data_IF_675078696447
#
_entry.id   IF_675078696447
#
_cell.length_a   1.000
_cell.length_b   1.000
_cell.length_c   1.000
_cell.angle_alpha   90.00
_cell.angle_beta   90.00
_cell.angle_gamma   90.00
#
_symmetry.space_group_name_H-M   'P 1'
#
loop_
_entity.id
_entity.type
_entity.pdbx_description
1 polymer ?
#
# COMPACT_ATOMS: atom_id res chain seq x y z
N UNK A 1 7.63 -4.71 26.23
CA UNK A 1 7.01 -3.84 27.10
C UNK A 1 7.30 -2.04 26.33
N UNK A 2 6.94 -1.83 25.32
CA UNK A 2 7.53 -0.22 25.37
C UNK A 2 7.20 0.11 24.40
N UNK A 3 6.27 -0.28 23.22
CA UNK A 3 6.01 0.22 21.80
C UNK A 3 4.85 0.85 21.86
N UNK A 4 4.00 1.23 23.41
CA UNK A 4 2.48 1.35 23.45
C UNK A 4 2.76 3.30 23.20
N UNK A 5 3.77 3.73 23.69
CA UNK A 5 3.87 5.61 24.69
C UNK A 5 4.27 6.07 22.78
N UNK A 6 5.04 5.06 21.81
CA UNK A 6 4.89 6.14 20.37
C UNK A 6 3.64 5.80 20.03
N UNK A 7 3.04 4.83 19.96
CA UNK A 7 1.70 4.78 19.31
C UNK A 7 0.52 6.05 19.31
N UNK A 8 0.39 5.88 20.77
CA UNK A 8 -0.49 7.55 20.94
C UNK A 8 0.33 8.65 20.35
N UNK A 9 1.49 8.89 20.81
CA UNK A 9 1.59 10.58 19.77
C UNK A 9 1.81 10.83 18.41
N UNK A 10 1.68 9.59 17.69
CA UNK A 10 1.30 9.67 16.45
C UNK A 10 0.28 9.99 16.04
N UNK A 11 -1.05 9.43 16.42
CA UNK A 11 -2.48 9.60 16.07
C UNK A 11 -2.77 10.68 17.00
N UNK A 12 -1.96 11.10 17.85
CA UNK A 12 -1.84 12.78 18.75
C UNK A 12 -1.47 13.72 17.57
N UNK A 13 -0.36 13.33 16.56
CA UNK A 13 0.64 14.33 15.53
C UNK A 13 -0.64 14.71 14.40
N UNK A 14 -0.98 13.41 14.10
CA UNK A 14 -2.09 13.34 13.03
C UNK A 14 -3.88 14.18 13.06
N UNK A 15 -3.82 14.26 14.89
CA UNK A 15 -4.51 15.01 15.29
C UNK A 15 -4.36 16.38 15.88
N UNK A 16 -3.04 16.67 16.06
CA UNK A 16 -3.16 17.95 16.81
C UNK A 16 -2.64 19.52 15.41
N UNK A 17 -2.56 18.64 14.52
CA UNK A 17 -2.84 19.54 12.65
C UNK A 17 -4.12 19.50 12.05
N UNK A 18 -5.02 18.36 12.48
CA UNK A 18 -6.46 18.53 11.46
C UNK A 18 -7.08 18.98 12.81
N UNK A 19 -7.72 20.13 12.53
CA UNK A 19 -9.24 20.46 13.75
C UNK A 19 -10.38 19.51 13.17
N UNK A 20 -10.08 18.39 12.94
CA UNK A 20 -11.84 17.57 12.68
C UNK A 20 -11.26 16.17 13.13
N UNK A 21 -12.26 16.40 14.02
CA UNK A 21 -13.04 15.31 15.04
C UNK A 21 -14.30 14.35 13.73
N UNK A 22 -13.98 13.34 13.36
CA UNK A 22 -14.58 12.71 12.73
C UNK A 22 -15.68 12.37 13.82
N UNK A 23 -16.75 13.00 13.67
CA UNK A 23 -18.20 12.49 13.90
C UNK A 23 -18.74 11.66 13.40
N UNK A 24 -18.73 10.06 14.72
CA UNK A 24 -19.42 9.11 13.76
C UNK A 24 -21.28 9.68 13.05
N UNK A 25 -21.38 10.13 12.26
CA UNK A 25 -23.22 10.70 11.79
C UNK A 25 -22.90 10.59 10.52
N UNK A 26 -22.90 9.45 9.56
CA UNK A 26 -23.50 9.34 8.26
C UNK A 26 -23.27 8.06 7.47
N UNK A 27 -23.83 7.44 8.18
CA UNK A 27 -24.05 6.29 7.02
C UNK A 27 -25.40 6.44 7.12
N UNK A 28 -25.78 6.34 5.73
CA UNK A 28 -27.19 5.86 5.17
C UNK A 28 -27.50 7.19 3.65
N UNK A 29 -25.85 7.35 2.31
CA UNK A 29 -26.84 7.12 1.35
C UNK A 29 -25.56 6.82 0.18
N UNK A 30 -25.31 5.77 -0.95
CA UNK A 30 -24.72 5.49 -1.26
C UNK A 30 -25.37 6.11 -3.22
N UNK A 31 -25.14 7.46 -2.75
CA UNK A 31 -24.97 8.03 -4.36
C UNK A 31 -23.44 7.27 -4.93
N UNK A 32 -24.23 7.08 -6.10
CA UNK A 32 -23.49 6.42 -6.89
C UNK A 32 -21.64 7.25 -7.33
N UNK A 33 -20.87 7.22 -6.64
CA UNK A 33 -19.75 7.69 -6.68
C UNK A 33 -18.75 6.24 -7.22
N UNK A 34 -18.39 6.22 -8.17
CA UNK A 34 -17.64 4.84 -8.57
C UNK A 34 -16.27 4.78 -8.36
N UNK A 35 -16.11 3.53 -7.48
CA UNK A 35 -14.76 3.21 -6.71
C UNK A 35 -13.49 3.33 -7.64
N UNK A 36 -13.84 3.43 -8.94
CA UNK A 36 -12.69 4.18 -9.30
C UNK A 36 -12.27 5.68 -9.26
N UNK A 37 -13.75 6.62 -9.49
CA UNK A 37 -12.75 7.82 -8.85
C UNK A 37 -12.14 7.93 -7.22
N UNK A 38 -12.50 7.20 -6.68
CA UNK A 38 -11.62 6.88 -5.26
C UNK A 38 -10.72 6.31 -4.81
N UNK A 39 -10.14 5.35 -5.60
CA UNK A 39 -9.22 4.44 -6.13
C UNK A 39 -8.09 5.66 -6.98
N UNK A 40 -8.82 5.95 -7.88
CA UNK A 40 -7.38 7.04 -8.65
C UNK A 40 -7.20 8.75 -8.40
N UNK A 41 -7.73 8.94 -6.82
CA UNK A 41 -7.29 10.35 -6.27
C UNK A 41 -6.46 9.56 -5.32
N UNK A 42 -6.62 8.03 -4.16
CA UNK A 42 -5.83 7.79 -3.99
C UNK A 42 -4.57 7.58 -4.50
N UNK A 43 -4.14 7.39 -5.85
CA UNK A 43 -3.14 6.59 -6.23
C UNK A 43 -2.35 8.01 -6.94
N UNK A 44 -3.48 8.77 -7.05
CA UNK A 44 -3.31 10.27 -7.77
C UNK A 44 -2.06 11.08 -6.37
N UNK A 45 -2.70 11.15 -5.60
CA UNK A 45 -2.14 11.64 -4.11
C UNK A 45 -1.16 10.73 -3.80
N UNK A 46 -0.86 9.60 -3.33
CA UNK A 46 0.09 8.91 -3.07
C UNK A 46 1.47 9.07 -4.15
N UNK A 47 1.45 9.01 -5.42
CA UNK A 47 2.09 8.93 -6.64
C UNK A 47 3.08 10.72 -6.15
N UNK A 48 1.73 11.88 -6.20
CA UNK A 48 2.33 13.00 -5.63
C UNK A 48 3.26 13.09 -4.39
N UNK A 49 3.03 12.05 -3.08
CA UNK A 49 4.00 12.32 -1.91
C UNK A 49 5.11 12.04 -2.57
N UNK A 50 5.13 10.66 -2.98
CA UNK A 50 6.19 10.02 -3.94
C UNK A 50 7.29 10.87 -4.60
N UNK A 51 6.66 11.75 -5.32
CA UNK A 51 7.49 12.73 -6.21
C UNK A 51 8.07 13.39 -5.53
N UNK A 52 7.44 14.30 -4.00
CA UNK A 52 7.78 14.96 -3.23
C UNK A 52 9.48 14.85 -2.51
N UNK A 53 9.06 13.44 -2.36
CA UNK A 53 10.32 12.85 -1.02
C UNK A 53 11.00 12.36 -1.83
N UNK A 54 12.99 12.30 -2.01
CA UNK A 54 14.03 12.31 -2.03
C UNK A 54 13.76 10.77 -1.79
N UNK A 55 13.81 10.38 -0.63
CA UNK A 55 13.60 9.33 -0.07
C UNK A 55 13.01 8.23 -0.10
N UNK A 56 11.77 8.75 -0.27
CA UNK A 56 10.56 7.49 -1.58
C UNK A 56 11.18 7.32 -2.70
N UNK A 57 11.53 8.46 -3.45
CA UNK A 57 12.22 7.87 -5.18
C UNK A 57 13.04 7.11 -4.91
N UNK A 58 14.10 7.18 -4.24
CA UNK A 58 14.91 6.08 -3.88
C UNK A 58 14.39 4.65 -3.30
N UNK A 59 13.28 4.86 -2.54
CA UNK A 59 12.72 3.48 -2.12
C UNK A 59 11.79 2.71 -2.84
N UNK A 60 11.39 3.60 -4.29
CA UNK A 60 10.47 3.47 -5.42
C UNK A 60 11.81 2.74 -6.58
N UNK A 61 13.24 2.98 -6.50
CA UNK A 61 13.81 3.40 -7.92
C UNK A 61 14.17 1.98 -8.18
N UNK A 62 13.07 1.03 -8.42
CA UNK A 62 13.43 -0.06 -9.14
C UNK A 62 13.62 -0.06 -11.05
N UNK A 63 14.43 0.73 -11.26
CA UNK A 63 14.60 0.97 -12.86
C UNK A 63 15.58 0.16 -13.21
N UNK A 64 16.93 -0.12 -12.22
CA UNK A 64 17.52 -1.02 -12.20
C UNK A 64 17.69 -2.22 -12.05
N UNK A 65 16.03 -2.94 -11.02
CA UNK A 65 16.21 -4.38 -11.50
C UNK A 65 15.13 -5.41 -12.27
N UNK A 66 15.57 -6.11 -12.16
CA UNK A 66 15.17 -7.54 -12.97
C UNK A 66 13.88 -7.66 -12.38
N UNK A 67 12.79 -7.75 -13.34
CA UNK A 67 11.66 -8.68 -13.02
C UNK A 67 11.44 -9.65 -11.73
N UNK A 68 12.29 -10.39 -12.58
CA UNK A 68 12.47 -11.91 -12.09
C UNK A 68 12.70 -11.57 -9.89
N UNK A 69 14.12 -10.72 -9.86
CA UNK A 69 14.32 -10.23 -8.97
C UNK A 69 13.08 -9.62 -7.92
N UNK A 70 12.81 -8.63 -8.73
CA UNK A 70 11.57 -8.03 -7.95
C UNK A 70 10.36 -8.63 -7.11
N UNK A 71 10.07 -9.64 -8.19
CA UNK A 71 8.55 -10.90 -7.78
C UNK A 71 9.72 -12.12 -6.31
N UNK A 72 10.68 -12.35 -6.90
CA UNK A 72 11.24 -13.13 -6.24
C UNK A 72 11.15 -12.81 -4.21
N UNK A 73 11.56 -11.47 -4.21
CA UNK A 73 11.60 -10.36 -3.36
C UNK A 73 10.46 -10.43 -2.52
N UNK A 74 9.73 -9.93 -3.95
CA UNK A 74 7.83 -9.29 -2.43
C UNK A 74 7.82 -10.71 -2.47
N UNK A 75 7.40 -12.00 -3.27
CA UNK A 75 7.01 -13.35 -2.56
C UNK A 75 7.35 -13.67 -1.94
N UNK A 76 9.11 -13.49 -1.06
CA UNK A 76 9.54 -13.98 0.36
C UNK A 76 8.84 -13.27 1.31
N UNK A 77 8.51 -11.63 1.24
CA UNK A 77 8.26 -10.94 1.38
C UNK A 77 6.06 -10.84 2.02
N UNK A 78 5.98 -11.58 1.30
CA UNK A 78 4.03 -11.99 1.16
C UNK A 78 4.36 -13.36 2.06
N UNK A 79 5.22 -13.94 1.35
CA UNK A 79 5.43 -15.80 1.76
C UNK A 79 5.46 -15.91 3.44
N UNK A 80 6.70 -14.88 3.64
CA UNK A 80 7.11 -14.72 5.68
C UNK A 80 5.82 -14.13 6.16
N UNK A 81 5.02 -12.86 5.79
CA UNK A 81 4.49 -12.04 6.09
C UNK A 81 2.88 -13.07 6.44
N UNK A 82 2.17 -13.82 5.37
CA UNK A 82 1.38 -14.81 5.44
C UNK A 82 1.59 -16.15 6.41
N UNK A 83 2.68 -16.59 6.07
CA UNK A 83 3.25 -18.02 7.20
C UNK A 83 2.93 -16.93 8.90
N UNK A 84 3.47 -16.13 8.84
CA UNK A 84 3.44 -15.69 10.29
C UNK A 84 2.37 -15.40 10.99
N UNK A 85 1.57 -14.78 10.24
CA UNK A 85 -0.09 -14.85 10.41
C UNK A 85 -1.07 -15.98 9.99
N UNK A 86 -0.66 -17.09 10.18
CA UNK A 86 -1.41 -18.49 9.75
C UNK A 86 -2.29 -18.29 8.78
N UNK A 87 -2.08 -17.75 7.71
CA UNK A 87 -2.65 -18.09 6.78
C UNK A 87 -2.55 -19.46 6.03
N UNK A 88 -3.72 -19.57 5.34
CA UNK A 88 -3.76 -20.97 5.06
C UNK A 88 -3.22 -20.28 3.76
N UNK A 89 -2.25 -21.80 3.14
CA UNK A 89 -1.82 -21.70 1.08
C UNK A 89 -0.91 -20.27 1.34
N UNK A 90 -0.21 -19.97 2.16
CA UNK A 90 1.15 -19.40 2.00
C UNK A 90 1.58 -18.64 0.93
N UNK A 91 1.95 -19.93 0.38
CA UNK A 91 2.80 -19.88 -1.04
C UNK A 91 2.14 -19.00 -2.13
N UNK A 92 0.97 -20.51 -2.70
CA UNK A 92 0.15 -20.03 -3.53
C UNK A 92 -0.83 -18.13 -3.24
N UNK A 93 -1.22 -18.18 -2.10
CA UNK A 93 -1.35 -16.51 -1.92
C UNK A 93 -0.33 -15.56 -2.32
N UNK A 94 0.90 -15.84 -2.18
CA UNK A 94 2.48 -15.24 -2.34
C UNK A 94 2.74 -15.18 -3.58
N UNK A 95 2.74 -16.02 -4.71
CA UNK A 95 2.85 -16.54 -6.18
C UNK A 95 1.73 -15.88 -6.79
N UNK A 96 0.12 -15.75 -6.30
CA UNK A 96 -0.65 -15.04 -6.91
C UNK A 96 -0.62 -13.48 -6.74
N UNK A 97 0.47 -13.35 -5.71
CA UNK A 97 0.56 -12.10 -5.68
C UNK A 97 1.59 -11.73 -6.66
N UNK A 98 2.59 -12.03 -7.11
CA UNK A 98 3.43 -11.60 -7.72
C UNK A 98 3.78 -12.45 -9.63
N UNK A 99 2.70 -13.50 -9.44
CA UNK A 99 2.66 -14.10 -10.87
C UNK A 99 2.68 -12.85 -12.08
N UNK A 100 2.26 -11.61 -11.53
CA UNK A 100 1.68 -10.48 -12.50
C UNK A 100 3.07 -9.81 -12.66
N UNK A 101 4.33 -9.74 -12.09
CA UNK A 101 5.00 -8.28 -11.98
C UNK A 101 5.53 -9.54 -13.68
N UNK A 102 5.66 -8.11 -14.54
CA UNK A 102 6.07 -8.76 -15.81
C UNK A 102 7.46 -9.33 -15.92
N UNK A 103 8.21 -9.78 -16.77
CA UNK A 103 9.17 -10.42 -17.56
C UNK A 103 10.40 -9.05 -17.67
N UNK A 104 9.50 -8.29 -18.65
CA UNK A 104 10.44 -6.77 -19.05
C UNK A 104 9.88 -5.61 -17.98
N UNK A 105 9.81 -6.14 -16.63
CA UNK A 105 9.76 -5.08 -15.58
C UNK A 105 10.57 -3.63 -15.79
N UNK A 106 11.53 -3.81 -16.44
CA UNK A 106 13.00 -3.12 -16.41
C UNK A 106 12.78 -2.11 -17.27
N UNK A 107 11.40 -2.43 -18.38
CA UNK A 107 10.93 -0.83 -19.52
C UNK A 107 9.74 0.22 -19.39
N UNK A 108 8.86 -0.49 -18.05
CA UNK A 108 8.26 -0.02 -17.69
C UNK A 108 8.43 1.40 -16.88
N UNK A 109 7.21 2.26 -17.17
CA UNK A 109 7.17 3.56 -16.75
C UNK A 109 7.42 3.38 -15.14
N UNK A 110 8.47 4.20 -14.76
CA UNK A 110 8.99 4.27 -13.06
C UNK A 110 8.35 4.59 -12.22
N UNK A 111 7.03 5.10 -12.90
CA UNK A 111 5.94 5.20 -11.83
C UNK A 111 5.09 3.49 -11.67
N UNK A 112 5.08 2.74 -12.34
CA UNK A 112 4.21 1.72 -12.33
C UNK A 112 4.24 1.13 -10.68
N UNK A 113 5.45 0.83 -10.23
CA UNK A 113 5.24 0.51 -9.08
C UNK A 113 4.60 0.88 -7.81
N UNK A 114 4.80 2.41 -7.90
CA UNK A 114 4.19 3.30 -7.08
C UNK A 114 2.59 3.08 -7.19
N UNK A 115 2.69 3.09 -8.59
CA UNK A 115 0.83 3.07 -8.70
C UNK A 115 0.12 1.94 -8.78
N UNK A 116 1.20 0.47 -8.56
CA UNK A 116 0.63 -0.73 -8.26
C UNK A 116 0.31 -0.87 -6.55
N UNK A 117 1.33 -0.23 -5.47
CA UNK A 117 1.44 -0.31 -4.16
C UNK A 117 0.17 0.68 -4.10
N UNK A 118 -0.02 1.87 -4.33
CA UNK A 118 -1.04 2.57 -4.14
C UNK A 118 -2.53 2.35 -4.46
N UNK A 119 -2.74 1.40 -5.26
CA UNK A 119 -3.59 0.37 -6.32
C UNK A 119 -4.50 -0.31 -5.33
N UNK A 120 -3.04 -1.27 -5.24
CA UNK A 120 -3.51 -2.20 -4.39
C UNK A 120 -4.15 -1.73 -2.87
N UNK A 121 -3.30 -0.84 -2.33
CA UNK A 121 -3.82 -0.31 -0.97
C UNK A 121 -5.19 0.07 -1.16
N UNK A 122 -5.55 0.69 -2.48
CA UNK A 122 -6.88 1.88 -2.29
C UNK A 122 -7.80 0.76 -1.94
N UNK A 123 -7.78 -0.59 -3.04
CA UNK A 123 -8.75 -1.46 -3.62
C UNK A 123 -8.98 -2.19 -2.09
N UNK A 124 -8.44 -2.57 -1.44
CA UNK A 124 -7.92 -3.26 -0.42
C UNK A 124 -9.10 -2.23 0.78
N UNK A 125 -8.45 -1.28 1.12
CA UNK A 125 -8.96 -0.16 2.05
C UNK A 125 -10.58 0.27 1.55
N UNK A 126 -10.82 0.46 0.04
CA UNK A 126 -12.33 0.28 -0.23
C UNK A 126 -13.02 -0.49 0.23
N UNK A 127 -12.20 -2.19 -0.11
CA UNK A 127 -13.01 -3.65 0.68
C UNK A 127 -13.28 -3.31 1.97
N UNK A 128 -13.29 -2.77 2.98
CA UNK A 128 -12.85 -2.68 3.88
C UNK A 128 -13.75 -2.10 4.40
N UNK A 129 -14.77 -0.66 3.54
CA UNK A 129 -14.74 0.53 3.91
C UNK A 129 -14.17 1.67 4.70
N UNK A 130 -12.96 1.26 4.29
CA UNK A 130 -12.42 2.95 5.72
C UNK A 130 -12.00 3.43 4.37
N UNK A 131 -11.45 3.51 3.36
CA UNK A 131 -11.43 4.98 1.82
C UNK A 131 -12.67 5.24 1.09
N UNK A 132 -12.80 6.36 1.24
CA UNK A 132 -13.78 7.09 0.58
C UNK A 132 -13.20 8.16 -0.03
N UNK A 133 -14.39 8.92 -0.89
CA UNK A 133 -13.85 10.23 -1.24
C UNK A 133 -13.24 11.59 0.18
N UNK A 134 -13.67 11.77 1.10
CA UNK A 134 -13.65 12.75 1.97
C UNK A 134 -11.74 12.40 2.43
N UNK A 135 -11.77 11.04 2.24
CA UNK A 135 -10.45 10.66 3.34
C UNK A 135 -9.47 10.25 2.09
N UNK A 136 -9.34 9.97 0.91
CA UNK A 136 -8.53 9.44 -0.02
C UNK A 136 -7.13 10.22 -0.30
N UNK A 137 -7.40 11.41 -0.05
CA UNK A 137 -5.90 11.58 -0.14
C UNK A 137 -5.25 12.21 1.29
N UNK A 138 -5.99 12.19 2.27
CA UNK A 138 -5.47 11.85 3.15
C UNK A 138 -4.21 10.57 3.73
N UNK A 139 -5.38 9.63 3.59
CA UNK A 139 -5.13 8.48 4.02
C UNK A 139 -3.72 8.24 2.41
N UNK A 140 -3.54 8.16 1.68
CA UNK A 140 -2.51 8.42 0.59
C UNK A 140 -1.33 9.05 1.44
N UNK A 141 -1.17 9.86 1.51
CA UNK A 141 -0.39 10.97 1.96
C UNK A 141 0.22 10.30 3.47
N UNK A 142 -0.85 9.42 4.44
CA UNK A 142 -0.46 8.80 5.56
C UNK A 142 0.20 8.10 5.27
N UNK A 143 -0.29 6.68 4.26
CA UNK A 143 0.47 5.86 3.37
C UNK A 143 2.11 6.03 3.01
N UNK A 144 2.09 7.23 2.34
CA UNK A 144 3.29 7.42 1.63
C UNK A 144 4.78 8.13 3.32
N UNK A 145 4.12 8.56 3.53
CA UNK A 145 4.58 9.18 5.56
C UNK A 145 5.18 7.83 5.83
N UNK A 146 4.41 6.63 5.90
CA UNK A 146 4.76 5.07 6.46
C UNK A 146 5.84 4.64 5.98
N UNK A 147 6.11 4.49 4.63
CA UNK A 147 7.47 4.03 3.81
C UNK A 147 8.58 5.20 4.31
N UNK A 148 8.12 6.94 3.98
CA UNK A 148 9.31 7.49 4.43
C UNK A 148 9.84 7.66 5.55
N UNK A 149 8.94 7.25 6.81
CA UNK A 149 9.66 6.86 8.02
C UNK A 149 10.71 5.82 8.10
N UNK A 150 10.59 4.53 7.62
CA UNK A 150 11.24 3.90 7.30
C UNK A 150 12.76 4.14 5.86
N UNK A 151 12.18 4.44 4.77
CA UNK A 151 13.31 4.64 3.96
C UNK A 151 14.36 5.95 4.78
N UNK A 152 14.15 6.67 5.83
CA UNK A 152 14.86 7.33 6.75
C UNK A 152 16.17 6.28 7.05
N UNK A 153 15.85 5.29 7.91
CA UNK A 153 15.87 4.31 9.10
C UNK A 153 17.33 3.49 8.17
N UNK A 154 17.52 2.81 6.93
CA UNK A 154 18.19 2.09 6.67
C UNK A 154 17.87 0.96 5.90
N UNK A 155 18.71 0.86 4.81
CA UNK A 155 18.19 -0.37 3.85
C UNK A 155 16.91 -0.38 2.74
N UNK A 156 16.88 0.43 1.29
CA UNK A 156 16.78 0.35 0.86
C UNK A 156 15.48 -0.49 0.40
N UNK A 157 15.25 -1.62 -0.33
CA UNK A 157 14.24 -2.52 -0.63
C UNK A 157 13.29 -3.41 0.70
N UNK A 158 13.84 -3.68 1.57
CA UNK A 158 13.68 -4.55 2.87
C UNK A 158 12.92 -3.67 3.19
N UNK A 159 12.49 -2.12 3.29
CA UNK A 159 12.27 -1.14 3.77
C UNK A 159 9.98 -1.09 3.16
N UNK A 160 10.37 -1.66 1.83
CA UNK A 160 9.13 -1.32 1.76
C UNK A 160 8.03 -2.11 2.21
N UNK A 161 7.85 -3.54 2.67
CA UNK A 161 7.22 -4.45 3.67
C UNK A 161 7.28 -3.70 4.77
N UNK A 162 8.25 -2.59 5.56
CA UNK A 162 8.13 -1.93 6.79
C UNK A 162 7.20 -0.94 6.33
N UNK A 163 7.50 -0.09 5.96
CA UNK A 163 6.28 0.94 5.38
C UNK A 163 4.56 0.70 5.35
N UNK A 164 4.76 -0.51 4.79
CA UNK A 164 3.59 -1.00 4.71
C UNK A 164 2.93 -2.04 5.93
N UNK A 165 3.87 -2.73 6.01
CA UNK A 165 3.46 -2.96 7.78
C UNK A 165 3.01 -2.13 8.61
N UNK A 166 3.66 -1.45 8.61
CA UNK A 166 3.42 0.16 9.59
C UNK A 166 1.87 1.24 9.45
N UNK A 167 1.24 1.22 8.22
CA UNK A 167 0.30 1.76 7.73
C UNK A 167 -0.75 0.78 8.03
N UNK A 168 -0.20 -0.61 8.05
CA UNK A 168 -1.88 -1.55 7.81
C UNK A 168 -1.96 -1.71 9.47
N UNK A 169 -0.54 -1.66 10.00
CA UNK A 169 -0.67 -1.46 12.17
C UNK A 169 -1.00 -0.59 12.08
N UNK A 170 -1.28 0.71 12.03
CA UNK A 170 -2.04 2.44 12.49
C UNK A 170 -3.49 2.02 11.67
N UNK A 171 -3.73 1.45 10.79
CA UNK A 171 -5.52 1.25 11.16
C UNK A 171 -6.05 -0.12 11.91
N UNK A 172 -5.38 -0.63 12.51
CA UNK A 172 -5.70 -2.05 12.85
C UNK A 172 -5.99 -3.38 11.94
N UNK A 173 -5.53 -3.15 10.83
CA UNK A 173 -6.20 -3.51 9.60
C UNK A 173 -5.47 -5.23 9.48
N UNK A 174 -3.98 -5.47 10.55
CA UNK A 174 -3.33 -6.89 9.95
C UNK A 174 -3.92 -7.82 11.03
N UNK A 175 -5.02 -8.68 10.32
CA UNK A 175 -5.05 -10.37 10.78
C UNK A 175 -5.03 -10.76 9.91
N UNK A 176 -5.08 -12.13 9.99
CA UNK A 176 -4.88 -13.41 9.16
C UNK A 176 -6.22 -12.95 7.11
N UNK A 177 -6.68 -13.02 7.44
CA UNK A 177 -7.89 -12.43 6.82
C UNK A 177 -7.56 -11.76 5.75
N UNK A 178 -7.23 -10.30 6.63
CA UNK A 178 -7.24 -9.04 6.04
C UNK A 178 -5.69 -9.05 5.19
N UNK A 179 -4.69 -9.33 5.34
CA UNK A 179 -3.18 -9.92 5.12
C UNK A 179 -3.18 -10.72 3.86
N UNK A 180 -4.57 -11.94 4.02
CA UNK A 180 -4.59 -12.53 2.61
C UNK A 180 -5.61 -11.54 1.41
N UNK A 181 -6.98 -10.63 1.81
CA UNK A 181 -7.03 -9.70 0.36
C UNK A 181 -6.56 -8.67 0.45
N UNK A 182 -5.27 -8.55 1.44
CA UNK A 182 -4.70 -7.16 0.58
C UNK A 182 -3.44 -7.99 -0.20
N UNK A 183 -2.68 -9.10 -0.03
CA UNK A 183 -2.10 -9.70 -1.13
C UNK A 183 -2.93 -9.99 -2.73
N UNK A 184 -4.05 -10.14 -2.23
CA UNK A 184 -5.03 -10.78 -3.71
C UNK A 184 -4.65 -9.15 -4.21
N UNK A 185 -5.17 -8.13 -3.40
CA UNK A 185 -5.53 -6.79 -4.10
C UNK A 185 -4.35 -6.34 -4.72
N UNK A 186 -3.01 -6.77 -4.14
CA UNK A 186 -1.68 -6.39 -4.75
C UNK A 186 -1.82 -7.08 -6.16
N UNK A 187 -1.67 -8.05 -6.30
CA UNK A 187 -1.70 -9.05 -7.61
C UNK A 187 -2.73 -8.60 -8.71
N UNK A 188 -4.12 -8.21 -8.46
CA UNK A 188 -4.61 -7.79 -9.37
C UNK A 188 -4.59 -6.22 -9.76
N UNK A 189 -3.86 -5.76 -8.71
CA UNK A 189 -2.94 -4.56 -9.17
C UNK A 189 -2.12 -4.19 -10.13
N UNK A 190 -0.95 -5.74 -9.81
CA UNK A 190 0.42 -5.90 -11.47
C UNK A 190 -0.85 -5.82 -12.47
N UNK A 191 -1.87 -6.71 -12.42
CA UNK A 191 -2.73 -7.47 -13.59
C UNK A 191 -3.21 -6.21 -14.23
N UNK A 192 -4.01 -5.41 -13.70
CA UNK A 192 -4.32 -3.86 -14.15
C UNK A 192 -3.32 -2.97 -14.92
N UNK A 193 -2.83 -2.43 -13.98
CA UNK A 193 -1.34 -1.69 -14.49
C UNK A 193 -0.81 -2.61 -15.88
N UNK A 194 -0.54 -3.71 -15.63
CA UNK A 194 0.39 -4.22 -16.91
C UNK A 194 -0.76 -4.19 -17.89
N UNK A 195 -2.05 -4.61 -18.05
CA UNK A 195 -2.95 -4.63 -18.90
C UNK A 195 -3.41 -3.61 -20.07
N UNK A 196 -2.81 -2.17 -19.21
CA UNK A 196 -3.25 -1.17 -19.54
C UNK A 196 -2.12 -0.78 -20.83
N UNK A 197 -1.32 -1.91 -20.90
CA UNK A 197 0.08 -1.31 -21.91
C UNK A 197 -0.02 -1.94 -23.13
N UNK A 198 -1.42 -2.87 -23.51
CA UNK A 198 -1.03 -4.05 -24.62
C UNK A 198 -2.20 -3.62 -25.72
N UNK A 199 -3.01 -2.27 -25.48
CA UNK A 199 -3.66 -1.33 -26.23
C UNK A 199 -3.18 -0.14 -26.72
#
# INVERSE_FOLDING_TARGET
MRFIVGFLLIILCIYADSSVAIASEDILNPSSVTTGSVTNSFVTSFLEAVKSSKALLEVFDWRQLLGEEVAQNIYRDVLSSLSSWGAADPENNAEFATQHIPKNFSVLPWETPIRVYGRGMANYLISEGILNERNADILAKAYAKSYEYFANAENKIADTKSGFLNFAASLTALTTERGLKLAQKYGEAWQSETSQQDT
#
